data_IF_179254070378
#
_entry.id   IF_179254070378
#
_cell.length_a   1.000
_cell.length_b   1.000
_cell.length_c   1.000
_cell.angle_alpha   90.00
_cell.angle_beta   90.00
_cell.angle_gamma   90.00
#
_symmetry.space_group_name_H-M   'P 1'
#
loop_
_entity.id
_entity.type
_entity.pdbx_description
1 polymer ?
#
# COMPACT_ATOMS: atom_id res chain seq x y z
N UNK A 1 24.19 -6.52 14.21
CA UNK A 1 22.95 -6.62 14.12
C UNK A 1 21.96 -6.01 13.11
N UNK A 2 21.18 -6.11 12.67
CA UNK A 2 20.82 -5.29 11.47
C UNK A 2 19.30 -4.44 12.12
N UNK A 3 19.46 -3.08 12.58
CA UNK A 3 18.32 -2.42 13.02
C UNK A 3 18.00 -1.30 11.61
N UNK A 4 17.07 -2.56 10.86
CA UNK A 4 16.37 -1.63 9.41
C UNK A 4 15.77 -0.49 9.84
N UNK A 5 16.09 0.95 9.61
CA UNK A 5 15.62 1.75 9.50
C UNK A 5 13.97 1.98 9.70
N UNK A 6 13.98 2.76 10.96
CA UNK A 6 12.25 3.20 11.50
C UNK A 6 12.20 4.52 9.98
N UNK A 7 11.86 4.21 8.79
CA UNK A 7 11.28 4.83 7.71
C UNK A 7 9.89 4.39 8.20
N UNK A 8 9.45 5.94 8.10
CA UNK A 8 7.81 5.62 8.52
C UNK A 8 7.98 6.07 6.85
N UNK A 9 7.42 4.61 5.90
CA UNK A 9 7.37 3.88 4.81
C UNK A 9 6.44 4.24 4.71
N UNK A 10 5.79 5.68 4.06
CA UNK A 10 4.46 6.08 3.62
C UNK A 10 4.54 5.78 1.97
N UNK A 11 4.49 4.57 1.48
CA UNK A 11 4.29 4.37 0.27
C UNK A 11 2.56 4.51 -0.54
N UNK A 12 2.79 4.99 -1.62
CA UNK A 12 1.90 5.32 -2.53
C UNK A 12 1.21 4.08 -3.09
N UNK A 13 -0.10 4.48 -3.46
CA UNK A 13 -0.34 3.22 -4.79
C UNK A 13 0.13 2.93 -5.61
N UNK A 14 0.62 3.42 -6.40
CA UNK A 14 1.81 3.21 -7.57
C UNK A 14 3.23 2.94 -7.00
N UNK A 15 3.64 3.45 -5.97
CA UNK A 15 5.12 2.62 -5.31
C UNK A 15 4.36 1.08 -4.92
N UNK A 16 3.22 0.72 -4.42
CA UNK A 16 2.74 -0.45 -4.08
C UNK A 16 2.56 -1.54 -5.10
N UNK A 17 2.01 -0.95 -6.47
CA UNK A 17 1.38 -1.71 -7.68
C UNK A 17 2.57 -2.05 -7.83
N UNK A 18 3.95 -1.12 -8.57
CA UNK A 18 5.11 -1.12 -9.31
C UNK A 18 5.52 -2.18 -8.08
N UNK A 19 6.37 -2.36 -6.81
CA UNK A 19 6.29 -3.54 -5.57
C UNK A 19 6.23 -5.10 -6.14
N UNK A 20 4.43 -4.85 -6.07
CA UNK A 20 3.61 -6.13 -6.44
C UNK A 20 3.85 -7.00 -7.54
N UNK A 21 3.93 -5.61 -8.67
CA UNK A 21 3.73 -5.78 -9.95
C UNK A 21 2.13 -5.74 -10.51
N UNK A 22 1.36 -5.66 -9.80
CA UNK A 22 0.17 -5.20 -10.18
C UNK A 22 -0.60 -3.80 -10.20
N UNK A 23 -1.71 -3.94 -10.89
CA UNK A 23 -2.19 -2.48 -11.87
C UNK A 23 -2.67 -1.62 -10.40
N UNK A 24 -2.01 -0.15 -10.01
CA UNK A 24 -2.80 0.50 -9.38
C UNK A 24 -4.43 0.74 -8.76
N UNK A 25 -4.92 0.59 -10.04
CA UNK A 25 -6.29 0.03 -10.20
C UNK A 25 -6.67 -1.00 -9.31
N UNK A 26 -5.74 -2.65 -9.45
CA UNK A 26 -6.08 -3.63 -8.09
C UNK A 26 -5.59 -2.97 -7.13
N UNK A 27 -4.88 -2.38 -7.01
CA UNK A 27 -4.19 -1.57 -5.53
C UNK A 27 -5.69 -0.83 -5.10
N UNK A 28 -6.11 0.04 -5.65
CA UNK A 28 -7.34 1.11 -5.30
C UNK A 28 -8.65 0.03 -5.48
N UNK A 29 -8.73 -1.07 -5.78
CA UNK A 29 -9.95 -2.28 -5.77
C UNK A 29 -9.66 -2.66 -4.25
N UNK A 30 -8.55 -3.05 -4.05
CA UNK A 30 -8.48 -4.33 -2.94
C UNK A 30 -8.26 -3.34 -1.82
N UNK A 31 -7.76 -1.82 -1.78
CA UNK A 31 -7.79 -0.69 -0.38
C UNK A 31 -9.21 -0.95 -0.42
N UNK A 32 -10.06 -0.46 -1.89
CA UNK A 32 -11.43 0.24 -1.21
C UNK A 32 -12.52 -1.25 -0.99
N UNK A 33 -11.70 -2.24 -1.11
CA UNK A 33 -12.87 -3.77 -0.64
C UNK A 33 -12.31 -4.06 0.85
N UNK A 34 -11.14 -3.44 1.26
CA UNK A 34 -10.64 -3.88 2.50
C UNK A 34 -10.78 -2.82 3.22
N UNK A 35 -11.93 -1.63 3.04
CA UNK A 35 -11.71 -0.35 3.31
C UNK A 35 -10.60 0.45 4.53
N UNK A 36 -9.68 -0.03 4.05
CA UNK A 36 -8.18 0.92 4.17
C UNK A 36 -8.31 2.21 4.11
N UNK A 37 -8.20 3.15 4.87
CA UNK A 37 -7.69 4.25 4.54
C UNK A 37 -6.58 4.73 4.15
N UNK A 38 -6.64 5.74 3.25
CA UNK A 38 -5.21 6.13 3.17
C UNK A 38 -4.76 6.88 4.42
N UNK A 39 -3.39 6.73 5.13
CA UNK A 39 -2.78 7.17 6.23
C UNK A 39 -2.56 8.73 6.16
N UNK A 40 -1.98 8.93 4.42
CA UNK A 40 -2.19 10.28 4.01
C UNK A 40 -2.40 10.36 2.56
N UNK A 41 -3.11 11.83 2.48
CA UNK A 41 -3.55 11.73 1.09
C UNK A 41 -3.37 13.07 0.68
N UNK A 42 -2.42 13.27 -0.20
CA UNK A 42 -1.67 14.04 -0.28
C UNK A 42 -1.68 14.66 -2.06
N UNK A 43 -2.95 15.52 -2.10
CA UNK A 43 -3.25 16.17 -3.62
C UNK A 43 -4.41 14.59 -4.24
N UNK A 44 -3.65 13.58 -5.40
CA UNK A 44 -4.66 13.54 -5.91
C UNK A 44 -4.03 11.66 -5.75
N UNK A 45 -2.33 11.50 -4.43
CA UNK A 45 -1.81 10.40 -4.71
C UNK A 45 -2.30 10.29 -2.87
N UNK A 46 -2.70 8.80 -2.55
CA UNK A 46 -2.97 8.34 -1.02
C UNK A 46 -1.62 7.60 -1.22
N UNK A 47 -1.16 7.76 0.19
CA UNK A 47 -0.37 7.35 0.45
C UNK A 47 -0.47 6.33 1.93
N UNK A 48 -0.09 5.31 2.08
CA UNK A 48 -0.25 4.43 2.71
C UNK A 48 1.42 3.71 3.22
N UNK A 49 0.75 3.60 4.84
CA UNK A 49 2.00 3.16 5.81
C UNK A 49 2.32 1.62 5.19
N UNK A 50 3.03 0.89 6.20
CA UNK A 50 3.62 -0.58 5.67
C UNK A 50 2.57 -1.46 6.25
N UNK A 51 2.01 -0.73 7.87
CA UNK A 51 0.54 -1.93 8.01
C UNK A 51 -0.59 -1.96 6.96
N UNK A 52 -0.86 -0.73 6.22
CA UNK A 52 -1.84 -0.75 5.22
C UNK A 52 -1.21 -1.32 4.00
N UNK A 53 -0.06 -1.24 3.67
CA UNK A 53 0.50 -2.00 2.70
C UNK A 53 0.66 -3.62 2.60
N UNK A 54 0.75 -4.13 3.84
CA UNK A 54 1.12 -5.92 4.30
C UNK A 54 -1.03 -5.85 4.24
N UNK A 55 -1.59 -5.25 4.44
CA UNK A 55 -3.13 -5.42 4.92
C UNK A 55 -3.48 -5.84 2.85
N UNK A 56 -3.18 -4.56 1.99
CA UNK A 56 -3.40 -4.75 0.48
C UNK A 56 -2.73 -5.87 -0.25
N UNK A 57 -1.24 -6.31 0.45
CA UNK A 57 -0.41 -7.48 -0.10
C UNK A 57 -1.04 -8.69 -0.12
N UNK A 58 -1.97 -8.90 1.28
CA UNK A 58 -2.62 -9.70 2.10
C UNK A 58 -3.70 -10.23 1.05
N UNK A 59 -4.43 -8.92 0.26
CA UNK A 59 -5.53 -9.17 -0.31
C UNK A 59 -5.66 -9.38 -1.79
N UNK A 60 -3.98 -9.32 -1.78
CA UNK A 60 -3.73 -9.44 -3.60
C UNK A 60 -3.46 -10.37 -4.02
N UNK A 61 -2.62 -11.04 -3.10
CA UNK A 61 -2.04 -12.57 -2.53
C UNK A 61 -3.35 -13.72 -2.91
N UNK A 62 -4.19 -13.34 -3.95
CA UNK A 62 -5.41 -14.24 -3.76
C UNK A 62 -4.71 -15.50 -3.72
N UNK A 63 -5.47 -16.25 -3.18
CA UNK A 63 -4.86 -17.99 -3.18
C UNK A 63 -5.43 -18.63 -4.69
#
# INVERSE_FOLDING_TARGET
MATKTEKTELFTAGKLAAQWKVSQADVKKAIKALGIKADVVKGNCSYYSAESAARIKKALGKS
#
